data_IF_743247261685
#
_entry.id   IF_743247261685
#
_cell.length_a   1.000
_cell.length_b   1.000
_cell.length_c   1.000
_cell.angle_alpha   90.00
_cell.angle_beta   90.00
_cell.angle_gamma   90.00
#
_symmetry.space_group_name_H-M   'P 1'
#
loop_
_entity.id
_entity.type
_entity.pdbx_description
1 polymer ?
#
# COMPACT_ATOMS: atom_id res chain seq x y z
N UNK A 1 -61.77 17.99 0.64
CA UNK A 1 -61.19 16.54 0.29
C UNK A 1 -60.08 16.18 0.86
N UNK A 2 -59.55 15.04 1.43
CA UNK A 2 -58.21 15.17 1.47
C UNK A 2 -57.46 14.84 0.71
N UNK A 3 -56.27 15.70 0.72
CA UNK A 3 -55.18 15.89 -0.44
C UNK A 3 -54.44 14.09 -0.04
N UNK A 4 -54.22 13.90 -1.56
CA UNK A 4 -53.79 12.02 -1.86
C UNK A 4 -52.40 12.01 -1.31
N UNK A 5 -52.03 11.14 -0.57
CA UNK A 5 -50.66 11.24 -0.09
C UNK A 5 -49.52 11.62 -1.03
N UNK A 6 -48.43 12.45 -0.97
CA UNK A 6 -47.46 12.01 -2.39
C UNK A 6 -46.07 10.93 -1.34
N UNK A 7 -45.81 10.70 -2.69
CA UNK A 7 -44.54 10.19 -2.69
C UNK A 7 -43.35 10.51 -2.76
N UNK A 8 -41.82 10.21 -2.38
CA UNK A 8 -40.66 10.89 -3.03
C UNK A 8 -39.46 9.30 -2.43
N UNK A 9 -38.67 9.89 -3.20
CA UNK A 9 -37.66 8.69 -2.72
C UNK A 9 -36.58 9.47 -1.64
N UNK A 10 -36.24 8.85 -0.88
CA UNK A 10 -35.08 9.14 0.06
C UNK A 10 -33.77 8.31 -0.11
N UNK A 11 -32.92 8.72 0.45
CA UNK A 11 -31.63 7.92 0.29
C UNK A 11 -30.80 7.90 1.51
N UNK A 12 -30.14 6.84 1.76
CA UNK A 12 -29.69 6.65 2.94
C UNK A 12 -27.95 7.59 2.92
N UNK A 13 -26.95 8.06 3.40
CA UNK A 13 -25.61 8.43 3.25
C UNK A 13 -25.01 7.13 2.82
N UNK A 14 -24.14 7.62 1.51
CA UNK A 14 -22.95 6.73 0.83
C UNK A 14 -21.97 5.84 2.18
N UNK A 15 -22.10 4.59 2.07
CA UNK A 15 -20.60 3.69 2.66
C UNK A 15 -19.55 4.77 2.26
N UNK A 16 -18.05 4.16 3.58
CA UNK A 16 -17.28 5.08 3.42
C UNK A 16 -16.46 4.33 2.25
N UNK A 17 -15.82 5.37 1.39
CA UNK A 17 -14.56 4.39 0.95
C UNK A 17 -13.34 4.71 1.88
N UNK A 18 -12.96 3.36 1.93
CA UNK A 18 -11.55 3.03 3.13
C UNK A 18 -10.04 2.89 2.18
N UNK A 19 -10.26 2.66 1.02
CA UNK A 19 -8.90 2.59 0.07
C UNK A 19 -9.08 3.55 -1.42
N UNK A 20 -8.59 4.97 -1.65
CA UNK A 20 -8.51 5.84 -2.81
C UNK A 20 -8.15 4.77 -3.82
N UNK A 21 -7.36 3.99 -4.03
CA UNK A 21 -6.39 3.46 -5.31
C UNK A 21 -7.00 1.91 -4.96
N UNK A 22 -8.11 1.71 -4.91
CA UNK A 22 -8.72 -0.05 -4.78
C UNK A 22 -10.18 0.56 -6.12
N UNK A 23 -10.68 -0.49 -6.84
CA UNK A 23 -11.70 -0.52 -7.52
C UNK A 23 -12.74 -0.84 -6.62
N UNK A 24 -13.30 -0.08 -5.44
CA UNK A 24 -14.29 -0.44 -4.81
C UNK A 24 -15.45 0.73 -5.09
N UNK A 25 -16.98 0.44 -4.74
CA UNK A 25 -18.26 0.75 -5.03
C UNK A 25 -18.96 1.25 -3.41
N UNK A 26 -19.38 2.48 -3.67
CA UNK A 26 -19.72 3.00 -2.76
C UNK A 26 -21.52 2.53 -2.61
N UNK A 27 -22.20 1.80 -1.44
CA UNK A 27 -23.62 1.74 -2.02
C UNK A 27 -24.17 2.84 -0.66
N UNK A 28 -25.28 2.95 -1.04
CA UNK A 28 -26.46 3.43 -0.66
C UNK A 28 -27.46 2.69 -0.60
N UNK A 29 -28.67 2.79 0.68
CA UNK A 29 -29.90 2.70 0.19
C UNK A 29 -31.24 3.39 0.11
N UNK A 30 -31.93 3.43 -0.68
CA UNK A 30 -33.00 3.85 -1.43
C UNK A 30 -34.37 3.42 -1.05
N UNK A 31 -35.28 4.10 -0.37
CA UNK A 31 -36.36 3.63 -0.36
C UNK A 31 -37.78 4.83 -0.64
N UNK A 32 -38.78 4.24 -1.09
CA UNK A 32 -39.77 5.35 -0.73
C UNK A 32 -40.66 5.76 0.37
N UNK A 33 -40.68 7.01 0.39
CA UNK A 33 -41.18 7.46 1.69
C UNK A 33 -42.97 8.34 1.20
N UNK A 34 -43.38 8.12 2.27
CA UNK A 34 -44.58 8.96 2.25
C UNK A 34 -44.72 10.73 2.74
N UNK A 35 -45.29 11.85 2.28
CA UNK A 35 -45.30 12.70 3.10
C UNK A 35 -45.28 12.67 4.62
N UNK A 36 -45.52 12.04 5.06
CA UNK A 36 -45.87 10.95 6.46
C UNK A 36 -44.64 10.54 6.93
N UNK A 37 -43.74 10.54 6.34
CA UNK A 37 -42.25 9.90 6.57
C UNK A 37 -42.34 8.43 6.76
N UNK A 38 -43.44 7.41 6.92
CA UNK A 38 -43.51 6.52 6.56
C UNK A 38 -42.96 5.79 5.03
N UNK A 39 -42.54 4.38 5.22
CA UNK A 39 -41.75 3.66 4.22
C UNK A 39 -43.04 3.44 3.48
N UNK A 40 -43.05 3.06 2.28
CA UNK A 40 -43.84 2.77 1.26
C UNK A 40 -43.10 1.61 0.09
N UNK A 41 -44.06 0.79 -0.54
CA UNK A 41 -43.07 0.11 -1.76
C UNK A 41 -42.77 0.93 -2.86
N UNK A 42 -41.78 0.83 -3.29
CA UNK A 42 -41.18 0.93 -4.54
C UNK A 42 -41.99 1.63 -5.38
N UNK A 43 -42.98 1.05 -5.85
CA UNK A 43 -43.89 1.26 -6.99
C UNK A 43 -45.15 2.58 -6.26
N UNK A 44 -44.95 2.96 -5.72
CA UNK A 44 -45.58 4.58 -4.88
C UNK A 44 -45.08 5.53 -5.03
N UNK A 45 -43.82 5.44 -5.40
CA UNK A 45 -43.01 6.42 -6.02
C UNK A 45 -43.14 6.30 -7.83
N UNK A 46 -44.02 5.65 -8.25
CA UNK A 46 -44.22 5.68 -9.70
C UNK A 46 -42.54 5.74 -10.16
N UNK A 47 -42.65 6.55 -11.89
CA UNK A 47 -41.83 6.67 -12.58
C UNK A 47 -41.05 7.57 -12.84
N UNK A 48 -40.79 8.15 -11.30
CA UNK A 48 -39.35 9.02 -10.96
C UNK A 48 -38.13 8.20 -10.50
N UNK A 49 -37.56 8.56 -11.64
CA UNK A 49 -35.84 7.59 -11.61
C UNK A 49 -35.55 7.37 -9.91
N UNK A 50 -35.61 6.38 -10.33
CA UNK A 50 -34.95 5.60 -8.46
C UNK A 50 -33.21 6.40 -8.73
N UNK A 51 -33.73 6.86 -7.35
CA UNK A 51 -31.78 7.49 -7.02
C UNK A 51 -30.39 6.27 -7.38
N UNK A 52 -29.33 6.48 -7.52
CA UNK A 52 -28.77 5.32 -7.29
C UNK A 52 -28.13 4.82 -6.77
N UNK A 53 -27.99 3.36 -6.63
CA UNK A 53 -27.68 2.85 -4.75
C UNK A 53 -26.13 2.58 -4.77
N UNK A 54 -25.51 2.46 -6.11
CA UNK A 54 -24.29 2.05 -6.30
C UNK A 54 -23.34 3.46 -7.14
N UNK A 55 -21.54 3.39 -6.64
CA UNK A 55 -21.50 4.48 -7.68
C UNK A 55 -19.50 4.12 -7.46
N UNK A 56 -19.25 4.35 -8.29
CA UNK A 56 -17.58 4.40 -7.68
C UNK A 56 -16.89 5.39 -6.34
N UNK A 57 -15.59 4.78 -5.73
CA UNK A 57 -15.39 5.41 -5.21
C UNK A 57 -14.14 6.40 -5.99
N UNK A 58 -14.05 7.62 -5.01
CA UNK A 58 -13.49 9.04 -5.49
C UNK A 58 -12.07 8.70 -5.61
N UNK A 59 -11.51 8.12 -6.56
CA UNK A 59 -9.90 8.20 -6.84
C UNK A 59 -9.24 9.59 -6.51
N UNK A 60 -9.45 10.40 -6.45
CA UNK A 60 -8.77 12.21 -6.18
C UNK A 60 -7.49 12.10 -5.58
N UNK A 61 -8.21 11.12 -4.00
CA UNK A 61 -6.90 10.82 -3.17
C UNK A 61 -6.07 9.78 -2.99
N UNK A 62 -5.85 9.17 -4.67
CA UNK A 62 -5.01 7.78 -4.62
C UNK A 62 -3.94 8.94 -4.83
N UNK A 63 -2.23 8.32 -4.52
CA UNK A 63 -1.11 8.97 -4.12
C UNK A 63 -0.57 8.08 -5.47
N UNK A 64 -0.82 7.02 -6.37
CA UNK A 64 -0.39 7.14 -7.51
C UNK A 64 -1.16 7.81 -9.12
N UNK A 65 -0.33 7.29 -9.89
CA UNK A 65 -1.21 8.33 -10.91
C UNK A 65 -0.59 7.18 -12.41
N UNK A 66 -1.27 7.03 -13.67
CA UNK A 66 -0.83 6.49 -14.59
C UNK A 66 0.13 7.64 -15.26
N UNK A 67 1.64 7.75 -15.97
CA UNK A 67 2.08 8.60 -16.56
C UNK A 67 2.75 7.80 -17.68
N UNK A 68 1.97 8.04 -18.70
CA UNK A 68 2.29 7.78 -20.55
C UNK A 68 3.71 8.09 -20.52
N UNK A 69 4.65 6.99 -21.31
CA UNK A 69 5.91 7.64 -21.26
C UNK A 69 5.78 8.09 -23.48
N UNK A 70 6.83 8.45 -23.96
CA UNK A 70 6.77 8.75 -24.97
C UNK A 70 5.79 7.79 -26.26
N UNK A 71 5.40 8.29 -27.35
CA UNK A 71 4.85 7.23 -28.27
C UNK A 71 6.10 6.67 -28.95
N UNK A 72 6.58 5.60 -29.04
CA UNK A 72 6.96 4.74 -30.56
C UNK A 72 6.94 5.46 -31.96
N UNK A 73 7.79 4.91 -32.86
CA UNK A 73 8.01 5.25 -33.89
C UNK A 73 6.52 4.26 -34.34
N UNK A 74 5.94 4.95 -35.24
CA UNK A 74 4.73 3.86 -36.30
C UNK A 74 5.22 2.77 -36.73
N UNK A 75 4.44 1.72 -36.58
CA UNK A 75 4.59 0.55 -36.57
C UNK A 75 5.15 0.36 -38.38
N UNK A 76 4.65 0.65 -38.74
CA UNK A 76 4.37 0.94 -40.32
C UNK A 76 5.94 1.79 -41.13
N UNK A 77 6.94 1.96 -41.97
CA UNK A 77 7.52 3.01 -42.32
C UNK A 77 6.47 3.56 -43.66
N UNK A 78 5.73 2.91 -43.63
CA UNK A 78 4.82 3.72 -44.67
C UNK A 78 3.58 3.31 -44.69
N UNK A 79 2.43 3.94 -45.30
CA UNK A 79 1.30 3.91 -45.19
C UNK A 79 0.44 3.98 -43.61
N UNK A 80 -0.40 3.25 -43.70
CA UNK A 80 -1.04 3.61 -42.38
C UNK A 80 -1.11 2.51 -41.04
N UNK A 81 -0.66 2.71 -40.54
CA UNK A 81 0.09 2.03 -38.65
C UNK A 81 -0.37 2.10 -37.70
N UNK A 82 0.55 2.27 -36.64
CA UNK A 82 0.03 2.57 -34.96
C UNK A 82 1.36 3.02 -34.24
N UNK A 83 1.24 4.05 -33.82
CA UNK A 83 2.30 4.04 -32.54
C UNK A 83 2.04 3.38 -31.08
N UNK A 84 2.81 2.94 -30.11
CA UNK A 84 2.56 2.25 -29.19
C UNK A 84 3.53 3.51 -28.28
N UNK A 85 2.81 3.34 -27.27
CA UNK A 85 3.64 3.39 -25.83
C UNK A 85 3.57 2.89 -24.52
N UNK A 86 4.46 2.88 -23.63
CA UNK A 86 4.47 2.63 -22.36
C UNK A 86 3.48 3.17 -21.57
N UNK A 87 3.08 2.94 -20.79
CA UNK A 87 3.10 3.37 -18.97
C UNK A 87 2.92 3.05 -17.82
N UNK A 88 3.67 3.79 -17.00
CA UNK A 88 4.09 3.59 -15.56
C UNK A 88 3.28 4.45 -14.87
N UNK A 89 2.80 3.28 -13.79
CA UNK A 89 2.40 3.79 -12.20
C UNK A 89 3.24 4.79 -11.48
N UNK A 90 3.04 6.08 -11.75
CA UNK A 90 4.31 6.28 -10.69
C UNK A 90 3.89 7.34 -9.37
N UNK A 91 4.37 7.35 -8.43
CA UNK A 91 3.79 8.69 -6.58
C UNK A 91 3.59 9.70 -7.58
N UNK A 92 2.56 10.76 -6.87
CA UNK A 92 2.53 11.66 -6.85
C UNK A 92 3.15 12.72 -5.97
N UNK A 93 4.50 13.28 -6.05
CA UNK A 93 5.23 13.69 -5.45
C UNK A 93 4.49 15.24 -4.76
N UNK A 94 3.78 15.42 -5.13
CA UNK A 94 3.10 17.30 -4.99
C UNK A 94 1.98 16.97 -4.15
N UNK A 95 1.75 15.61 -3.78
CA UNK A 95 0.78 15.52 -2.63
C UNK A 95 1.30 15.70 -1.50
N UNK A 96 2.62 15.13 -1.05
CA UNK A 96 3.49 14.79 -0.14
C UNK A 96 4.29 15.86 0.36
N UNK A 97 4.05 17.18 0.09
CA UNK A 97 5.11 18.09 -0.03
C UNK A 97 4.33 19.22 0.47
N UNK A 98 3.34 19.49 1.41
CA UNK A 98 2.09 20.55 1.77
C UNK A 98 2.99 21.83 2.61
N UNK A 99 4.06 21.84 3.14
CA UNK A 99 5.26 22.39 3.35
C UNK A 99 6.59 23.08 3.19
N UNK A 100 6.90 22.08 1.79
CA UNK A 100 8.60 22.87 1.32
C UNK A 100 8.33 23.65 0.35
N UNK A 101 8.94 25.15 0.05
CA UNK A 101 8.97 25.87 -1.11
C UNK A 101 9.53 24.72 -2.19
N UNK A 102 9.13 24.17 -2.78
CA UNK A 102 9.60 23.61 -3.84
C UNK A 102 9.98 24.25 -4.78
N UNK A 103 11.39 24.54 -5.28
CA UNK A 103 11.46 25.28 -6.57
C UNK A 103 11.55 24.30 -7.96
N UNK A 104 11.21 25.42 -8.91
CA UNK A 104 10.29 24.62 -9.94
C UNK A 104 11.67 23.47 -10.60
N UNK A 105 12.71 23.24 -10.11
CA UNK A 105 14.11 22.44 -10.45
C UNK A 105 13.32 21.42 -9.99
N UNK A 106 12.79 20.26 -9.12
CA UNK A 106 12.47 19.34 -8.68
C UNK A 106 11.16 18.81 -9.96
N UNK A 107 10.49 19.83 -10.48
CA UNK A 107 9.65 18.66 -11.12
C UNK A 107 10.08 17.96 -12.35
N UNK A 108 10.97 17.83 -12.48
CA UNK A 108 11.11 16.63 -13.58
C UNK A 108 12.25 16.04 -13.03
N UNK A 109 12.52 15.44 -11.59
CA UNK A 109 13.26 14.88 -10.59
C UNK A 109 12.24 13.57 -10.47
N UNK A 110 12.22 12.76 -11.71
CA UNK A 110 11.88 11.39 -12.07
C UNK A 110 10.97 10.62 -10.32
N UNK A 111 9.54 10.62 -10.38
CA UNK A 111 8.69 10.41 -9.96
C UNK A 111 8.89 8.91 -9.37
N UNK A 112 9.20 8.16 -8.91
CA UNK A 112 9.25 7.01 -8.25
C UNK A 112 8.52 5.98 -9.42
N UNK A 113 8.53 5.53 -10.39
CA UNK A 113 7.97 3.95 -10.91
C UNK A 113 7.33 3.12 -9.69
N UNK A 114 6.53 2.88 -9.67
CA UNK A 114 5.49 1.80 -9.00
C UNK A 114 5.17 0.55 -9.48
N UNK A 115 4.79 -0.40 -8.98
CA UNK A 115 4.21 -1.67 -9.43
C UNK A 115 3.12 -1.30 -9.98
N UNK A 116 2.58 -1.73 -10.93
CA UNK A 116 1.14 -1.05 -11.88
C UNK A 116 -0.13 -1.77 -11.31
N UNK A 117 0.02 -2.26 -10.24
CA UNK A 117 -1.15 -3.20 -9.53
C UNK A 117 -1.66 -1.34 -8.68
N UNK A 118 -0.89 -0.73 -8.18
CA UNK A 118 -1.34 0.44 -7.19
C UNK A 118 -2.43 1.74 -8.19
N UNK A 119 -1.90 1.47 -9.24
CA UNK A 119 -2.84 2.29 -10.19
C UNK A 119 -4.10 1.57 -11.07
N UNK A 120 -4.30 0.58 -10.64
CA UNK A 120 -4.66 -0.29 -11.60
C UNK A 120 -6.38 0.49 -11.47
N UNK A 121 -7.33 0.50 -10.41
CA UNK A 121 -8.08 1.28 -10.22
C UNK A 121 -8.48 2.95 -10.96
N UNK A 122 -7.15 3.20 -11.48
CA UNK A 122 -7.05 4.46 -11.88
C UNK A 122 -7.83 4.17 -13.66
N UNK A 123 -7.53 5.88 -14.27
CA UNK A 123 -8.21 5.80 -15.26
C UNK A 123 -6.77 5.09 -16.66
N UNK A 124 -6.92 4.29 -16.96
CA UNK A 124 -5.75 4.15 -18.14
C UNK A 124 -5.63 4.86 -19.03
N UNK A 125 -4.08 5.60 -19.48
CA UNK A 125 -4.72 5.81 -20.57
C UNK A 125 -4.83 4.88 -21.81
N UNK A 126 -4.53 5.68 -22.87
CA UNK A 126 -4.42 5.11 -23.83
C UNK A 126 -2.96 4.22 -24.15
N UNK A 127 -2.66 3.05 -25.29
CA UNK A 127 -1.54 2.49 -25.32
C UNK A 127 -0.97 2.50 -26.54
N UNK A 128 -2.27 2.47 -27.99
CA UNK A 128 -1.91 3.05 -29.02
C UNK A 128 -2.82 4.04 -29.53
N UNK A 129 -1.65 4.48 -30.67
CA UNK A 129 -2.42 5.59 -31.42
C UNK A 129 -2.56 5.13 -33.01
N UNK A 130 -3.16 5.50 -33.93
CA UNK A 130 -3.38 5.48 -35.51
C UNK A 130 -2.00 6.72 -36.04
N UNK A 131 -1.08 6.26 -36.83
CA UNK A 131 -0.47 7.33 -37.53
C UNK A 131 -0.56 7.33 -39.22
N UNK A 132 -0.29 8.06 -39.93
CA UNK A 132 -0.11 7.98 -41.51
C UNK A 132 1.36 8.38 -41.73
N UNK A 133 2.21 7.22 -42.01
CA UNK A 133 3.01 7.95 -43.28
C UNK A 133 3.17 8.09 -44.73
N UNK A 134 4.10 8.87 -45.45
CA UNK A 134 4.47 8.81 -46.46
C UNK A 134 3.55 7.18 -47.36
N UNK A 135 2.52 7.84 -48.32
CA UNK A 135 2.43 6.35 -49.15
C UNK A 135 3.20 5.23 -49.45
N UNK A 136 3.33 4.06 -49.06
CA UNK A 136 4.60 2.96 -49.81
C UNK A 136 5.05 3.14 -51.38
N UNK A 137 4.44 4.23 -52.23
CA UNK A 137 4.81 4.37 -53.55
C UNK A 137 5.60 5.55 -53.22
N UNK A 138 5.59 5.92 -52.49
CA UNK A 138 7.00 7.58 -52.15
C UNK A 138 8.00 7.41 -52.52
N UNK A 139 8.21 8.76 -53.61
CA UNK A 139 9.70 8.65 -53.75
C UNK A 139 10.75 8.94 -52.55
N UNK A 140 10.81 8.92 -51.56
CA UNK A 140 11.29 8.72 -50.39
C UNK A 140 10.86 8.48 -49.39
N UNK A 141 11.52 7.58 -48.17
CA UNK A 141 10.82 6.80 -47.07
C UNK A 141 12.08 7.01 -45.73
N UNK A 142 11.54 6.94 -44.41
CA UNK A 142 12.18 6.86 -43.37
C UNK A 142 12.56 5.56 -42.71
N UNK A 143 13.98 5.07 -43.13
CA UNK A 143 14.61 3.74 -42.51
C UNK A 143 14.67 3.80 -41.12
N UNK A 144 14.51 2.78 -40.22
CA UNK A 144 15.08 3.06 -38.57
C UNK A 144 15.78 1.97 -37.91
N UNK A 145 16.75 2.17 -37.26
CA UNK A 145 17.49 0.73 -37.35
C UNK A 145 17.01 0.55 -35.89
N UNK A 146 16.91 -0.50 -35.37
CA UNK A 146 17.19 -0.99 -33.64
C UNK A 146 17.49 -0.07 -33.27
N UNK A 147 16.57 -0.41 -31.18
CA UNK A 147 17.30 0.75 -30.63
C UNK A 147 18.45 0.27 -29.76
N UNK A 148 19.16 1.30 -29.06
CA UNK A 148 20.22 0.56 -28.57
C UNK A 148 19.95 -0.02 -27.09
N UNK A 149 20.77 -0.18 -26.10
CA UNK A 149 20.64 -0.15 -24.91
C UNK A 149 20.04 0.82 -24.18
N UNK A 150 19.48 0.67 -22.93
CA UNK A 150 19.21 1.93 -21.95
C UNK A 150 20.75 2.56 -21.35
N UNK A 151 21.04 4.30 -21.73
CA UNK A 151 21.90 4.58 -20.89
C UNK A 151 22.54 4.62 -19.54
N UNK A 152 21.39 4.06 -18.85
CA UNK A 152 21.28 3.75 -17.18
C UNK A 152 20.87 1.98 -17.15
N UNK A 153 21.62 1.48 -16.23
CA UNK A 153 21.68 0.56 -16.09
C UNK A 153 20.22 0.04 -14.88
N UNK A 154 20.17 0.74 -14.39
CA UNK A 154 18.46 1.13 -14.06
C UNK A 154 17.60 2.43 -13.78
N UNK A 155 16.79 2.62 -13.25
CA UNK A 155 16.10 4.39 -13.44
C UNK A 155 15.85 4.69 -14.70
N UNK A 156 15.83 6.24 -15.01
CA UNK A 156 15.56 6.51 -15.57
C UNK A 156 16.76 7.14 -16.82
N UNK A 157 17.12 6.82 -18.28
CA UNK A 157 18.09 6.85 -18.93
C UNK A 157 17.57 6.85 -20.68
N UNK A 158 18.41 6.97 -21.47
CA UNK A 158 17.76 6.88 -22.82
C UNK A 158 18.52 6.15 -23.52
N UNK A 159 17.47 5.84 -24.71
CA UNK A 159 18.29 4.91 -26.16
C UNK A 159 18.45 5.28 -26.91
N UNK A 160 19.17 5.36 -27.84
CA UNK A 160 19.19 5.49 -29.45
C UNK A 160 19.14 4.69 -30.40
N UNK A 161 18.84 5.41 -31.67
CA UNK A 161 18.88 4.37 -33.42
C UNK A 161 18.54 5.47 -33.94
N UNK A 162 19.48 4.42 -35.26
CA UNK A 162 19.70 5.26 -36.25
C UNK A 162 18.52 5.54 -37.49
N UNK A 163 18.70 6.71 -37.61
CA UNK A 163 17.28 7.17 -38.28
C UNK A 163 17.73 7.04 -40.03
N UNK A 164 17.56 7.21 -41.14
CA UNK A 164 17.79 7.59 -42.07
C UNK A 164 16.89 7.68 -43.34
N UNK A 165 16.59 8.59 -44.26
CA UNK A 165 15.96 9.11 -45.11
C UNK A 165 16.94 8.18 -46.43
N UNK A 166 15.76 7.45 -47.35
CA UNK A 166 16.04 6.59 -48.34
C UNK A 166 15.45 6.97 -49.21
N UNK A 167 15.90 6.77 -50.87
CA UNK A 167 15.03 6.50 -51.81
C UNK A 167 14.22 5.39 -52.17
N UNK A 168 13.57 5.21 -53.52
CA UNK A 168 13.25 4.03 -53.69
C UNK A 168 14.47 2.53 -53.79
N UNK A 169 15.38 3.13 -54.63
CA UNK A 169 16.60 1.96 -54.62
C UNK A 169 17.32 1.70 -52.81
N UNK A 170 16.54 2.48 -52.06
CA UNK A 170 17.46 2.36 -50.99
C UNK A 170 18.82 2.88 -50.67
N UNK A 171 18.77 4.12 -51.41
CA UNK A 171 19.97 4.77 -51.20
C UNK A 171 19.72 6.01 -50.14
N UNK A 172 20.71 6.31 -49.10
CA UNK A 172 21.04 6.97 -48.39
C UNK A 172 20.38 8.75 -49.32
N UNK A 173 19.53 9.60 -49.01
CA UNK A 173 19.25 10.56 -49.77
C UNK A 173 19.41 11.89 -48.41
N UNK A 174 19.13 12.93 -48.53
CA UNK A 174 18.99 14.29 -48.07
C UNK A 174 17.98 13.97 -46.53
N UNK A 175 18.04 14.26 -45.64
CA UNK A 175 16.76 14.13 -44.57
C UNK A 175 15.84 14.89 -45.02
N UNK A 176 15.95 16.20 -45.07
CA UNK A 176 14.63 16.93 -45.49
C UNK A 176 13.93 16.48 -46.88
N UNK A 177 14.19 15.73 -47.86
CA UNK A 177 13.12 15.24 -48.48
C UNK A 177 12.47 13.78 -48.41
N UNK A 178 12.65 13.45 -46.84
CA UNK A 178 11.88 13.00 -46.21
C UNK A 178 10.70 13.54 -45.05
N UNK A 179 11.08 14.95 -44.57
CA UNK A 179 10.74 15.59 -43.76
C UNK A 179 9.34 16.40 -43.78
N UNK A 180 8.65 15.90 -45.35
CA UNK A 180 7.33 16.42 -45.63
C UNK A 180 6.06 15.83 -45.36
N UNK A 181 6.25 14.77 -43.74
CA UNK A 181 5.28 14.63 -43.08
C UNK A 181 5.47 14.46 -41.42
N UNK A 182 4.46 14.96 -40.74
CA UNK A 182 4.91 15.14 -39.41
C UNK A 182 5.28 14.08 -38.32
N UNK A 183 4.77 13.08 -38.67
CA UNK A 183 5.24 11.48 -37.88
C UNK A 183 6.76 11.19 -38.06
N UNK A 184 7.82 12.16 -38.18
CA UNK A 184 9.04 11.66 -37.92
C UNK A 184 9.47 10.66 -36.98
N UNK A 185 10.34 10.03 -37.39
CA UNK A 185 10.52 8.64 -36.40
C UNK A 185 11.88 9.03 -35.46
N UNK A 186 11.73 9.58 -34.01
CA UNK A 186 12.58 9.61 -33.01
C UNK A 186 14.17 9.05 -33.07
N UNK A 187 15.20 9.99 -32.60
CA UNK A 187 16.42 9.17 -32.81
C UNK A 187 16.52 9.15 -31.71
N UNK A 188 16.08 9.65 -30.42
CA UNK A 188 16.33 9.36 -28.92
C UNK A 188 14.78 9.68 -28.31
N UNK A 189 14.75 8.36 -27.23
CA UNK A 189 14.02 8.30 -26.36
C UNK A 189 14.12 7.88 -25.23
N UNK A 190 13.40 8.39 -23.88
CA UNK A 190 13.51 8.14 -22.72
C UNK A 190 12.95 6.36 -22.09
N UNK A 191 13.64 6.16 -21.69
CA UNK A 191 13.77 4.30 -21.72
C UNK A 191 13.47 4.33 -19.75
N UNK A 192 12.83 3.49 -19.48
CA UNK A 192 13.02 2.94 -17.48
C UNK A 192 13.35 1.63 -17.37
N UNK A 193 13.78 1.02 -16.98
CA UNK A 193 14.72 -0.67 -16.91
C UNK A 193 13.99 -1.05 -15.70
N UNK A 194 14.30 -0.34 -14.26
CA UNK A 194 13.52 -1.01 -13.24
C UNK A 194 14.39 0.48 -12.10
N UNK A 195 13.52 0.21 -11.54
CA UNK A 195 14.08 1.08 -9.87
C UNK A 195 15.42 1.00 -9.67
N UNK A 196 16.47 2.08 -9.21
CA UNK A 196 18.02 1.65 -8.94
C UNK A 196 17.80 1.26 -7.10
N UNK A 197 17.03 1.30 -6.30
CA UNK A 197 16.51 1.10 -5.13
C UNK A 197 15.73 -0.63 -5.26
N UNK A 198 16.32 -1.61 -4.32
CA UNK A 198 15.41 -2.75 -4.53
C UNK A 198 14.78 -2.85 -3.40
N UNK A 199 13.29 -3.95 -3.78
CA UNK A 199 12.18 -3.50 -3.21
C UNK A 199 12.48 -4.28 -1.47
N UNK A 200 12.78 -5.71 -1.35
CA UNK A 200 13.52 -5.84 0.26
C UNK A 200 14.72 -6.50 -0.14
N UNK A 201 15.17 -7.21 0.78
CA UNK A 201 16.48 -7.74 0.98
C UNK A 201 16.94 -8.76 0.27
N UNK A 202 15.99 -9.71 -0.17
CA UNK A 202 15.88 -10.74 -1.31
C UNK A 202 16.81 -10.53 -2.76
N UNK A 203 16.01 -9.23 -3.07
CA UNK A 203 15.99 -8.40 -4.10
C UNK A 203 17.67 -7.39 -4.28
N UNK A 204 17.53 -6.93 -3.39
CA UNK A 204 18.96 -6.18 -2.35
C UNK A 204 20.14 -7.22 -3.02
N UNK A 205 19.90 -8.54 -2.11
CA UNK A 205 20.75 -9.43 -2.76
C UNK A 205 21.39 -10.02 -4.02
N UNK A 206 20.31 -10.12 -4.77
CA UNK A 206 20.51 -10.39 -6.35
C UNK A 206 20.63 -9.54 -7.16
N UNK A 207 20.80 -8.15 -6.67
CA UNK A 207 21.16 -7.08 -7.20
C UNK A 207 22.79 -6.60 -7.00
N UNK A 208 23.26 -7.31 -5.57
CA UNK A 208 24.44 -6.96 -5.60
C UNK A 208 25.92 -7.72 -5.87
N UNK A 209 26.91 -7.81 -6.99
CA UNK A 209 27.75 -8.27 -7.16
C UNK A 209 28.95 -8.22 -6.52
N UNK A 210 28.69 -6.83 -5.55
CA UNK A 210 30.31 -6.81 -4.84
C UNK A 210 29.77 -5.90 -3.25
N UNK A 211 28.56 -6.42 -2.72
CA UNK A 211 28.15 -5.85 -1.21
C UNK A 211 28.19 -7.45 -0.18
N UNK A 212 29.26 -7.05 0.60
CA UNK A 212 29.47 -7.85 1.99
C UNK A 212 27.95 -8.69 2.32
N UNK A 213 27.40 -10.13 1.99
CA UNK A 213 26.64 -10.79 2.77
C UNK A 213 26.84 -10.70 3.89
N UNK A 214 26.36 -9.42 4.78
CA UNK A 214 26.46 -8.67 6.22
C UNK A 214 25.04 -8.40 6.71
N UNK A 215 24.67 -8.88 7.17
CA UNK A 215 23.75 -8.31 8.27
C UNK A 215 23.83 -6.84 8.45
N UNK A 216 22.59 -6.20 8.54
CA UNK A 216 22.51 -4.20 8.57
C UNK A 216 21.74 -3.54 7.81
N UNK A 217 21.75 -2.82 8.45
CA UNK A 217 20.33 -1.61 7.95
C UNK A 217 20.80 -1.75 6.42
N UNK A 218 19.91 -1.43 5.74
CA UNK A 218 19.31 -1.03 4.32
C UNK A 218 18.36 -0.02 3.83
N UNK A 219 18.41 0.92 2.68
CA UNK A 219 17.21 1.06 2.03
C UNK A 219 16.81 0.50 0.84
N UNK A 220 15.33 0.35 1.48
CA UNK A 220 14.84 -0.10 0.19
C UNK A 220 13.73 0.55 -0.36
N UNK A 221 13.25 0.26 -1.40
CA UNK A 221 11.89 1.20 -1.85
C UNK A 221 10.33 0.12 -2.20
N UNK A 222 9.45 0.50 -0.88
CA UNK A 222 8.24 0.14 -1.09
C UNK A 222 7.11 0.98 -1.14
N UNK A 223 6.90 0.62 -2.71
CA UNK A 223 5.40 1.48 -3.31
C UNK A 223 5.94 3.14 -3.53
N UNK A 224 7.25 3.25 -3.55
CA UNK A 224 7.66 4.57 -4.09
C UNK A 224 8.33 5.45 -2.88
N UNK A 225 8.13 4.54 -1.79
CA UNK A 225 8.55 5.27 -0.33
C UNK A 225 10.09 4.29 -0.15
N UNK A 226 11.01 5.29 0.45
CA UNK A 226 12.24 5.13 0.80
C UNK A 226 11.99 4.10 2.35
N UNK A 227 12.28 2.83 2.77
CA UNK A 227 11.94 2.68 4.09
C UNK A 227 13.41 2.07 4.32
N UNK A 228 13.74 1.98 5.66
CA UNK A 228 14.88 1.77 6.31
C UNK A 228 14.71 0.37 7.07
N UNK A 229 15.42 -0.89 6.85
CA UNK A 229 14.55 -2.50 6.66
C UNK A 229 16.26 -3.18 7.47
N UNK A 230 16.03 -3.74 8.26
CA UNK A 230 17.04 -4.57 8.47
C UNK A 230 17.27 -5.80 7.94
N UNK A 231 18.40 -6.17 6.85
CA UNK A 231 18.29 -7.33 6.20
C UNK A 231 19.46 -8.21 7.36
N UNK A 232 18.75 -9.28 7.29
CA UNK A 232 18.89 -10.47 8.56
C UNK A 232 19.28 -11.97 7.31
N UNK A 233 20.65 -12.99 7.82
CA UNK A 233 21.19 -13.72 7.14
C UNK A 233 21.45 -13.58 6.01
N UNK A 234 22.11 -12.29 5.16
CA UNK A 234 22.50 -11.98 3.90
C UNK A 234 23.31 -12.86 3.70
N UNK A 235 23.88 -13.75 4.34
CA UNK A 235 24.83 -14.87 3.73
C UNK A 235 24.06 -15.96 3.26
N UNK A 236 22.87 -16.40 3.60
CA UNK A 236 21.74 -17.63 3.04
C UNK A 236 21.38 -17.24 1.60
N UNK A 237 20.53 -18.29 0.97
CA UNK A 237 19.93 -18.04 -0.46
C UNK A 237 18.84 -16.81 0.17
N UNK A 238 17.92 -16.79 0.95
CA UNK A 238 16.72 -16.32 1.05
C UNK A 238 16.97 -15.47 2.16
N UNK A 239 17.49 -14.02 2.31
CA UNK A 239 18.03 -13.36 3.76
C UNK A 239 16.13 -12.61 3.97
N UNK A 240 15.67 -12.50 5.47
CA UNK A 240 15.24 -12.06 6.37
C UNK A 240 14.86 -10.78 6.34
N UNK A 241 13.68 -9.60 5.96
CA UNK A 241 13.69 -8.32 5.99
C UNK A 241 12.56 -8.50 7.37
N UNK A 242 13.54 -7.51 8.38
CA UNK A 242 12.84 -6.62 9.20
C UNK A 242 12.77 -5.34 9.39
N UNK A 243 11.68 -4.42 10.10
CA UNK A 243 12.10 -3.69 10.47
C UNK A 243 11.97 -3.40 11.97
N UNK A 244 12.77 -1.71 12.15
CA UNK A 244 14.03 -1.98 13.51
C UNK A 244 13.02 -1.21 14.37
N UNK A 245 12.89 -1.38 15.44
CA UNK A 245 11.41 -0.80 16.27
C UNK A 245 12.29 -0.20 17.12
N UNK A 246 11.13 0.58 18.60
CA UNK A 246 11.91 0.34 19.95
C UNK A 246 11.22 -0.35 21.16
N UNK A 247 12.19 -1.21 21.56
CA UNK A 247 11.80 -2.47 22.19
C UNK A 247 10.99 -2.08 23.81
N UNK A 248 11.17 -0.55 24.30
CA UNK A 248 10.68 -0.01 24.84
C UNK A 248 9.17 0.13 25.13
N UNK A 249 8.57 0.49 23.59
CA UNK A 249 7.71 0.99 23.13
C UNK A 249 6.91 -0.75 22.48
N UNK A 250 7.46 -1.43 21.63
CA UNK A 250 6.77 -2.29 21.21
C UNK A 250 6.90 -3.97 21.98
N UNK A 251 5.69 -4.46 22.56
CA UNK A 251 5.66 -5.40 23.75
C UNK A 251 4.54 -6.20 23.73
N UNK A 252 4.56 -7.31 23.83
CA UNK A 252 3.12 -8.36 23.94
C UNK A 252 3.75 -8.95 25.52
N UNK A 253 2.68 -9.18 26.15
CA UNK A 253 2.17 -9.96 27.19
C UNK A 253 0.74 -10.92 27.65
N UNK A 254 1.47 -11.62 28.10
CA UNK A 254 0.44 -12.92 28.30
C UNK A 254 0.56 -12.52 29.80
N UNK A 255 -0.92 -12.01 30.89
CA UNK A 255 -0.29 -11.82 32.43
C UNK A 255 -0.32 -12.84 32.94
N UNK A 256 0.01 -13.56 34.11
CA UNK A 256 0.36 -14.70 34.86
C UNK A 256 -0.30 -15.00 35.88
N UNK A 257 -0.82 -13.78 36.50
CA UNK A 257 -1.59 -13.93 38.02
C UNK A 257 -3.15 -14.15 37.70
N UNK A 258 -3.75 -15.15 38.44
CA UNK A 258 -5.39 -14.85 38.62
C UNK A 258 -5.55 -14.51 40.35
N UNK A 259 -6.94 -13.61 39.50
CA UNK A 259 -7.28 -13.34 41.20
C UNK A 259 -7.71 -14.26 41.88
N UNK A 260 -7.66 -14.25 43.32
CA UNK A 260 -8.24 -15.15 44.38
C UNK A 260 -10.13 -15.04 44.05
N UNK A 261 -10.77 -13.98 44.41
CA UNK A 261 -11.91 -13.56 43.93
C UNK A 261 -12.30 -13.00 42.64
N UNK A 262 -12.55 -14.57 41.69
CA UNK A 262 -12.26 -14.62 40.19
C UNK A 262 -12.97 -13.44 39.86
N UNK A 263 -14.72 -13.04 40.77
CA UNK A 263 -15.90 -12.51 40.18
C UNK A 263 -15.53 -11.37 40.24
N UNK A 264 -14.61 -10.56 40.41
CA UNK A 264 -14.21 -9.22 40.77
C UNK A 264 -13.42 -8.43 39.92
N UNK A 265 -13.48 -7.18 39.64
CA UNK A 265 -12.43 -6.40 39.26
C UNK A 265 -12.04 -5.44 39.94
N UNK A 266 -10.92 -5.60 40.67
CA UNK A 266 -10.14 -4.28 41.93
C UNK A 266 -9.78 -2.96 40.66
N UNK A 267 -9.82 -1.93 41.44
CA UNK A 267 -9.36 -0.55 41.26
C UNK A 267 -9.39 -0.32 39.81
N UNK A 268 -10.88 -0.50 39.00
CA UNK A 268 -11.33 0.09 37.89
C UNK A 268 -10.82 -0.76 37.22
N UNK A 269 -10.15 -1.58 37.23
CA UNK A 269 -8.91 -2.30 36.16
C UNK A 269 -8.07 -2.06 35.74
N UNK A 270 -7.49 -1.07 36.73
CA UNK A 270 -6.20 -0.68 36.57
C UNK A 270 -5.23 -2.05 36.99
N UNK A 271 -3.87 -2.13 36.69
CA UNK A 271 -2.86 -2.94 36.51
C UNK A 271 -2.68 -2.56 37.91
N UNK A 272 -2.18 -3.35 39.08
CA UNK A 272 -2.02 -3.43 40.27
C UNK A 272 -1.37 -4.98 40.29
N UNK A 273 -0.16 -4.73 40.97
CA UNK A 273 0.83 -6.01 40.83
C UNK A 273 1.03 -6.33 42.32
N UNK A 274 0.47 -5.49 43.38
CA UNK A 274 0.42 -6.14 44.63
C UNK A 274 -1.03 -6.61 44.64
N UNK A 275 -2.11 -7.24 43.92
CA UNK A 275 -3.19 -8.01 43.54
C UNK A 275 -3.09 -9.04 44.72
N UNK A 276 -4.40 -9.18 45.42
CA UNK A 276 -4.67 -10.72 46.29
C UNK A 276 -4.89 -11.73 45.22
N UNK A 277 -4.12 -12.21 44.58
CA UNK A 277 -3.81 -13.19 43.42
C UNK A 277 -2.75 -14.24 43.30
N UNK A 278 -2.98 -15.13 43.11
CA UNK A 278 -2.02 -16.50 42.72
C UNK A 278 -1.27 -15.97 41.29
N UNK A 279 0.40 -17.08 41.25
CA UNK A 279 0.70 -16.96 40.42
C UNK A 279 0.19 -18.80 39.29
N UNK A 280 -0.67 -18.96 39.50
CA UNK A 280 -2.21 -19.88 38.88
C UNK A 280 -2.13 -19.58 37.76
N UNK A 281 -1.60 -18.64 37.02
CA UNK A 281 -2.62 -17.93 35.78
C UNK A 281 -2.06 -18.66 34.26
N UNK A 282 -2.63 -18.08 33.09
CA UNK A 282 -1.92 -19.09 32.37
C UNK A 282 -0.80 -19.72 31.91
N UNK A 283 -0.62 -21.02 31.44
CA UNK A 283 0.99 -21.22 31.24
C UNK A 283 2.28 -21.18 30.33
N UNK A 284 1.00 -20.31 29.44
CA UNK A 284 1.43 -19.35 28.29
C UNK A 284 1.54 -17.90 28.68
N UNK A 285 1.68 -17.49 30.33
CA UNK A 285 2.17 -16.37 30.48
C UNK A 285 3.55 -15.76 30.53
N UNK A 286 3.94 -14.71 29.51
CA UNK A 286 4.87 -14.33 29.77
C UNK A 286 4.91 -12.88 28.90
N UNK A 287 6.22 -12.07 29.08
CA UNK A 287 6.42 -11.00 28.63
C UNK A 287 7.70 -10.89 27.64
N UNK A 288 7.87 -10.42 26.19
CA UNK A 288 8.06 -10.55 25.08
C UNK A 288 8.27 -8.65 24.60
N UNK A 289 9.60 -8.30 24.52
CA UNK A 289 10.15 -7.15 24.37
C UNK A 289 10.65 -6.91 23.00
N UNK A 290 10.47 -6.19 21.50
CA UNK A 290 10.76 -6.26 20.17
C UNK A 290 11.24 -5.15 19.74
N UNK A 291 13.01 -5.46 19.59
CA UNK A 291 14.16 -4.40 18.86
C UNK A 291 13.97 -4.55 17.36
N UNK A 292 13.09 -5.66 16.79
CA UNK A 292 12.94 -6.01 14.97
C UNK A 292 12.15 -6.98 14.73
N UNK A 293 10.87 -6.84 14.14
CA UNK A 293 10.23 -7.36 13.70
C UNK A 293 10.10 -7.54 12.33
N UNK A 294 9.73 -8.78 12.08
CA UNK A 294 9.67 -9.65 10.45
C UNK A 294 8.47 -9.39 9.89
N UNK A 295 8.51 -8.46 8.73
CA UNK A 295 7.87 -8.16 7.85
C UNK A 295 8.01 -9.28 6.09
N UNK A 296 7.20 -9.27 5.97
CA UNK A 296 6.63 -9.29 4.08
C UNK A 296 6.42 -7.67 3.29
N UNK A 297 7.07 -7.26 3.25
CA UNK A 297 7.17 -6.21 2.14
C UNK A 297 6.56 -6.17 0.81
N UNK A 298 6.07 -7.61 0.26
CA UNK A 298 5.50 -7.46 -0.98
C UNK A 298 3.87 -7.40 -0.41
N UNK A 299 3.87 -8.43 0.59
CA UNK A 299 2.21 -8.44 1.07
C UNK A 299 1.43 -7.25 2.32
N UNK A 300 3.00 -6.83 2.05
CA UNK A 300 2.10 -5.35 3.45
C UNK A 300 1.96 -6.53 4.99
N UNK A 301 2.80 -7.59 5.33
CA UNK A 301 2.11 -8.14 6.75
C UNK A 301 3.51 -8.15 7.59
N UNK A 302 3.10 -8.25 8.54
CA UNK A 302 4.31 -8.33 9.60
C UNK A 302 3.72 -10.02 10.07
N UNK A 303 4.92 -10.79 10.18
CA UNK A 303 4.86 -12.42 11.02
C UNK A 303 4.87 -12.02 12.43
N UNK A 304 3.81 -12.34 13.55
CA UNK A 304 3.77 -12.41 14.56
C UNK A 304 4.20 -13.05 15.25
N UNK A 305 5.33 -14.17 14.57
CA UNK A 305 5.49 -15.50 15.27
C UNK A 305 7.07 -15.34 15.23
N UNK A 306 7.71 -14.19 14.70
CA UNK A 306 8.99 -14.36 14.68
C UNK A 306 9.75 -13.73 15.55
N UNK A 307 10.07 -14.55 17.15
CA UNK A 307 10.83 -14.32 17.91
C UNK A 307 12.40 -13.75 17.50
N UNK A 308 12.89 -13.82 16.71
CA UNK A 308 14.46 -13.58 16.30
C UNK A 308 15.23 -12.25 16.74
N UNK A 309 14.35 -11.36 17.04
CA UNK A 309 14.75 -10.37 17.90
C UNK A 309 14.10 -9.85 18.71
N UNK A 310 12.98 -10.87 19.33
CA UNK A 310 12.47 -10.63 20.48
C UNK A 310 13.23 -10.77 21.84
N UNK A 311 12.94 -10.45 23.15
CA UNK A 311 13.75 -10.50 24.42
C UNK A 311 12.32 -10.87 25.14
N UNK A 312 12.42 -12.12 25.56
CA UNK A 312 11.69 -12.81 26.64
C UNK A 312 12.05 -12.55 27.76
N UNK A 313 11.57 -11.09 28.73
CA UNK A 313 11.68 -10.62 30.31
C UNK A 313 11.60 -11.75 31.16
N UNK A 314 10.15 -12.74 30.82
CA UNK A 314 9.92 -13.58 31.82
C UNK A 314 8.87 -14.90 30.92
N UNK A 315 8.75 -15.51 31.70
CA UNK A 315 7.64 -16.70 30.77
C UNK A 315 8.25 -16.98 29.58
N UNK A 316 7.45 -17.34 28.49
CA UNK A 316 6.65 -17.92 27.38
C UNK A 316 7.29 -16.72 26.63
N UNK A 317 7.34 -17.11 25.08
CA UNK A 317 7.14 -16.84 24.17
C UNK A 317 6.23 -15.70 23.78
N UNK A 318 6.02 -14.20 24.15
CA UNK A 318 4.97 -14.02 23.70
C UNK A 318 4.24 -13.26 21.62
N UNK A 319 3.87 -13.87 21.14
CA UNK A 319 4.00 -13.78 19.87
C UNK A 319 3.61 -11.60 19.79
N UNK A 320 3.68 -11.03 18.70
CA UNK A 320 3.89 -9.69 18.52
C UNK A 320 2.50 -9.38 18.51
N UNK A 321 2.33 -7.92 18.77
CA UNK A 321 1.09 -7.45 19.19
C UNK A 321 -0.47 -8.60 19.29
N UNK A 322 -0.23 -9.26 20.27
CA UNK A 322 -0.89 -10.42 20.44
C UNK A 322 -1.06 -9.93 22.16
N UNK A 323 -2.24 -10.37 23.04
CA UNK A 323 -2.27 -10.48 24.51
C UNK A 323 -3.16 -11.03 25.32
N UNK A 324 -3.04 -11.63 26.45
CA UNK A 324 -4.33 -12.27 27.53
C UNK A 324 -4.09 -12.37 28.54
N UNK A 325 -4.75 -13.09 29.29
CA UNK A 325 -4.61 -13.40 30.95
C UNK A 325 -5.73 -14.10 30.87
N UNK A 326 -5.82 -14.83 32.35
CA UNK A 326 -6.62 -15.75 33.24
C UNK A 326 -6.83 -15.17 34.29
N UNK A 327 -7.10 -13.41 34.46
CA UNK A 327 -7.05 -12.90 35.90
C UNK A 327 -8.54 -12.90 36.69
N UNK A 328 -9.41 -12.90 35.75
CA UNK A 328 -10.46 -12.43 36.12
C UNK A 328 -11.90 -13.19 35.37
N UNK A 329 -13.13 -13.63 35.96
CA UNK A 329 -14.41 -14.35 35.10
C UNK A 329 -15.20 -13.45 34.68
N UNK A 330 -15.18 -11.58 34.96
CA UNK A 330 -15.56 -11.00 34.67
C UNK A 330 -14.71 -10.15 33.60
N UNK A 331 -15.28 -8.99 32.70
CA UNK A 331 -14.72 -7.78 32.09
C UNK A 331 -13.38 -7.27 32.73
N UNK A 332 -12.50 -7.37 32.82
CA UNK A 332 -11.29 -6.99 33.59
C UNK A 332 -9.89 -7.24 33.09
N UNK A 333 -9.54 -7.19 31.73
CA UNK A 333 -8.27 -7.58 31.08
C UNK A 333 -7.26 -7.00 31.65
N UNK A 334 -6.05 -7.40 31.83
CA UNK A 334 -4.84 -7.21 32.33
C UNK A 334 -3.59 -7.58 31.32
N UNK A 335 -4.01 -8.63 30.43
CA UNK A 335 -3.03 -9.08 29.60
C UNK A 335 -2.67 -7.77 28.23
N UNK A 336 -1.83 -7.68 28.00
CA UNK A 336 -1.62 -5.99 27.11
C UNK A 336 -0.42 -6.10 26.03
N UNK A 337 -0.26 -5.20 25.38
CA UNK A 337 0.85 -5.18 23.94
C UNK A 337 0.46 -3.28 23.55
N UNK A 338 1.92 -3.33 23.12
CA UNK A 338 2.01 -2.16 22.07
C UNK A 338 2.66 -2.25 20.97
N UNK A 339 2.10 -1.67 19.99
CA UNK A 339 2.76 -1.22 18.50
C UNK A 339 2.82 -0.32 18.42
N UNK A 340 4.30 0.45 17.70
CA UNK A 340 4.54 1.37 17.78
C UNK A 340 5.46 1.14 16.72
N UNK A 341 4.92 1.98 15.73
CA UNK A 341 5.86 1.84 14.28
C UNK A 341 6.13 3.29 13.79
N UNK A 342 6.06 4.61 14.70
CA UNK A 342 6.03 5.60 14.19
C UNK A 342 7.92 6.03 14.07
N UNK A 343 8.32 6.99 13.14
CA UNK A 343 9.55 6.92 12.45
C UNK A 343 10.27 5.59 11.60
N UNK A 344 9.11 4.56 11.25
CA UNK A 344 9.36 3.64 10.31
C UNK A 344 8.62 4.49 9.01
N UNK A 345 7.55 4.86 8.85
CA UNK A 345 6.80 5.39 7.44
C UNK A 345 5.98 4.49 7.11
N UNK A 346 5.37 3.34 8.19
CA UNK A 346 4.72 2.18 8.19
C UNK A 346 3.67 2.87 9.06
N UNK A 347 2.32 2.20 8.98
CA UNK A 347 0.85 1.96 10.07
C UNK A 347 0.20 1.05 9.61
N UNK A 348 -0.30 0.35 10.97
CA UNK A 348 -1.25 -0.74 10.56
C UNK A 348 -2.72 -0.32 10.05
N UNK A 349 -3.26 -0.77 9.15
CA UNK A 349 -4.82 -0.27 8.53
C UNK A 349 -5.12 -0.35 8.88
N UNK A 350 -6.10 0.47 8.72
CA UNK A 350 -7.32 1.17 9.74
C UNK A 350 -8.80 -0.01 9.65
N UNK A 351 -8.90 -0.57 9.14
CA UNK A 351 -10.16 -1.68 9.41
C UNK A 351 -9.38 -2.99 9.81
N UNK A 352 -8.00 -3.12 10.07
CA UNK A 352 -7.79 -4.07 11.00
C UNK A 352 -7.98 -4.18 11.87
N UNK A 353 -8.98 -5.64 12.90
CA UNK A 353 -9.56 -5.95 14.11
C UNK A 353 -9.09 -6.78 14.95
N UNK A 354 -8.41 -6.70 15.95
CA UNK A 354 -8.38 -8.22 16.87
C UNK A 354 -9.54 -8.56 17.27
N UNK A 355 -9.70 -9.94 17.69
CA UNK A 355 -9.96 -10.73 17.25
C UNK A 355 -10.09 -11.58 19.08
N UNK A 356 -11.08 -11.45 19.85
CA UNK A 356 -11.17 -12.22 21.31
C UNK A 356 -11.16 -13.26 20.82
N UNK A 357 -10.48 -14.48 21.65
CA UNK A 357 -10.43 -15.65 21.55
C UNK A 357 -10.87 -16.38 22.84
N UNK A 358 -11.99 -17.64 23.02
CA UNK A 358 -11.50 -17.91 24.99
C UNK A 358 -13.04 -17.26 24.85
N UNK A 359 -13.58 -17.96 26.25
CA UNK A 359 -15.00 -17.86 26.77
C UNK A 359 -15.16 -16.56 27.55
N UNK A 360 -15.87 -15.85 27.48
CA UNK A 360 -15.63 -14.49 27.61
C UNK A 360 -15.03 -13.51 27.71
N UNK A 361 -14.13 -13.55 26.74
CA UNK A 361 -12.82 -12.78 26.56
C UNK A 361 -13.24 -11.40 26.41
N UNK A 362 -12.59 -10.39 26.53
CA UNK A 362 -12.81 -9.03 26.21
C UNK A 362 -11.21 -8.04 25.92
N UNK A 363 -11.66 -7.33 24.86
CA UNK A 363 -10.21 -6.23 24.47
C UNK A 363 -10.50 -4.92 24.11
N UNK A 364 -9.83 -4.01 24.91
CA UNK A 364 -9.76 -2.28 24.52
C UNK A 364 -8.71 -2.04 23.44
N UNK A 365 -8.70 -2.15 22.42
CA UNK A 365 -7.59 -1.53 21.21
C UNK A 365 -7.68 0.02 20.85
N UNK A 366 -6.92 0.68 21.63
CA UNK A 366 -6.56 2.06 21.25
C UNK A 366 -5.65 2.38 20.31
N UNK A 367 -6.42 3.56 19.45
CA UNK A 367 -5.26 3.41 18.28
C UNK A 367 -5.01 4.68 18.21
N UNK A 368 -3.92 5.37 17.91
CA UNK A 368 -3.29 6.76 18.17
C UNK A 368 -2.11 6.81 16.54
N UNK A 369 -1.90 7.86 16.33
CA UNK A 369 -1.06 8.36 15.33
C UNK A 369 -1.61 8.24 14.09
N UNK A 370 -2.87 8.37 13.42
CA UNK A 370 -2.77 7.91 12.32
C UNK A 370 -2.85 6.10 12.32
N UNK A 371 -2.60 5.32 13.27
CA UNK A 371 -2.51 3.43 13.53
C UNK A 371 -1.19 2.97 13.33
N UNK A 372 -0.40 4.61 13.64
CA UNK A 372 0.90 4.31 13.94
C UNK A 372 1.53 3.72 15.06
N UNK A 373 0.46 4.07 16.26
CA UNK A 373 0.95 3.66 17.85
C UNK A 373 -0.59 3.01 18.22
N UNK A 374 -0.72 1.43 18.51
CA UNK A 374 -1.63 0.96 19.21
C UNK A 374 -1.46 0.17 20.45
N UNK A 375 -2.34 0.77 21.20
CA UNK A 375 -2.48 -0.29 22.69
C UNK A 375 -3.71 -0.87 23.00
N UNK A 376 -3.02 -2.15 23.33
CA UNK A 376 -4.11 -3.47 23.45
C UNK A 376 -4.03 -3.64 24.94
N UNK A 377 -5.52 -4.28 25.25
CA UNK A 377 -5.64 -4.94 26.71
C UNK A 377 -6.68 -5.55 26.44
N UNK A 378 -6.52 -7.08 26.92
CA UNK A 378 -7.01 -8.43 26.92
C UNK A 378 -6.80 -9.50 27.42
N UNK A 379 -7.63 -9.90 27.75
CA UNK A 379 -8.20 -10.94 28.72
C UNK A 379 -9.50 -11.21 29.17
N UNK A 380 -9.01 -11.65 30.48
CA UNK A 380 -10.79 -12.03 31.19
C UNK A 380 -9.68 -13.50 31.69
N UNK A 381 -11.48 -14.09 31.49
CA UNK A 381 -11.83 -15.52 31.66
C UNK A 381 -10.73 -16.39 30.97
N UNK A 382 -9.21 -16.47 31.53
CA UNK A 382 -8.54 -17.25 30.25
C UNK A 382 -8.29 -17.07 29.21
N UNK A 383 -8.74 -15.44 28.23
CA UNK A 383 -8.88 -15.30 27.02
C UNK A 383 -7.53 -14.70 26.76
N UNK A 384 -7.34 -14.79 25.18
CA UNK A 384 -6.39 -13.64 24.38
C UNK A 384 -7.20 -13.09 23.40
N UNK A 385 -6.53 -11.76 22.64
CA UNK A 385 -6.64 -11.55 21.61
C UNK A 385 -5.33 -11.85 20.36
N UNK A 386 -5.81 -11.46 19.75
CA UNK A 386 -4.79 -11.49 18.49
C UNK A 386 -5.26 -10.63 17.21
N UNK A 387 -4.75 -10.40 16.53
CA UNK A 387 -5.45 -9.73 14.94
C UNK A 387 -5.60 -11.13 14.08
N UNK A 388 -7.12 -10.25 13.42
CA UNK A 388 -7.75 -11.35 12.83
C UNK A 388 -7.35 -12.12 12.01
N UNK A 389 -7.55 -13.37 12.17
CA UNK A 389 -6.63 -14.63 11.86
C UNK A 389 -6.22 -15.46 10.13
N UNK A 390 -7.51 -14.81 8.86
CA UNK A 390 -7.31 -15.22 8.31
C UNK A 390 -6.79 -13.54 7.83
N UNK A 391 -6.86 -12.57 7.84
CA UNK A 391 -5.97 -11.32 7.44
C UNK A 391 -4.38 -11.21 8.06
N UNK A 392 -4.53 -11.41 9.37
CA UNK A 392 -2.97 -11.15 9.92
C UNK A 392 -2.61 -9.50 10.17
N UNK A 393 -1.66 -9.39 10.71
CA UNK A 393 -1.38 -7.76 11.12
C UNK A 393 -0.72 -7.23 9.89
N UNK A 394 -2.01 -6.89 9.19
CA UNK A 394 -1.59 -5.97 7.97
C UNK A 394 -1.08 -4.53 8.08
N UNK A 395 -0.12 -4.06 7.26
CA UNK A 395 0.64 -3.04 7.30
C UNK A 395 0.39 -1.83 5.88
N UNK A 396 0.28 -0.61 6.04
CA UNK A 396 0.60 0.21 4.51
C UNK A 396 1.52 1.49 4.71
N UNK A 397 1.56 1.88 4.19
CA UNK A 397 2.59 3.16 4.65
C UNK A 397 1.90 4.29 4.90
N UNK A 398 2.69 5.36 6.04
CA UNK A 398 1.86 6.36 6.31
C UNK A 398 2.43 7.51 5.83
N UNK A 399 1.69 8.02 4.78
CA UNK A 399 2.19 9.17 4.34
C UNK A 399 2.18 10.42 5.28
N UNK A 400 1.68 10.74 6.02
CA UNK A 400 1.94 11.78 7.22
C UNK A 400 3.51 11.56 7.77
N UNK A 401 4.06 10.63 8.12
CA UNK A 401 5.05 10.47 8.59
C UNK A 401 6.07 10.51 7.74
N UNK A 402 5.89 11.74 7.15
CA UNK A 402 7.49 12.23 6.34
C UNK A 402 8.39 11.30 5.65
N UNK A 403 7.81 9.83 4.80
CA UNK A 403 8.67 9.01 4.20
C UNK A 403 9.14 9.50 3.15
N UNK A 404 10.65 9.83 3.52
CA UNK A 404 11.91 10.11 1.91
C UNK A 404 10.93 9.63 0.55
N UNK A 405 10.54 10.78 -0.08
CA UNK A 405 10.55 9.70 -1.60
C UNK A 405 11.94 9.55 -2.34
N UNK A 406 11.77 7.87 -2.77
CA UNK A 406 12.95 7.47 -3.80
C UNK A 406 12.87 8.28 -4.79
N UNK A 407 13.57 9.32 -5.28
CA UNK A 407 14.24 9.90 -6.35
C UNK A 407 15.02 9.00 -6.83
N UNK A 408 14.82 7.90 -8.17
CA UNK A 408 15.53 7.01 -8.82
C UNK A 408 15.60 7.02 -10.51
#
# INVERSE_FOLDING_TARGET
MPSCPAYHWITTPWSKCNEPCKRADQHRRVYCVSNLGKRAASKMCGNKTIPLMTRACPTTACPYHWVPGPWSTCSKTCGTGYHFRRIECRVKVHHLLRNSVVSDALSAASEPAVHSRLCIALPRPSVSKQCAINPCNAKYRWSVGPWSECSAPCGSGFRRRRVRCLDRDGNRVARSLCDQNPDRPRRREPCFLRNCLPSDCAELKAFSTQANNADGNYTVLVAGFRINVYCHRMNETIPKTYININNRTNFAEIYGRRLLYPFTCPHDGRRNDSCLCNDDGSASAGFSSFSKIRVDLHNMKINIHDHTFAQTLRGEDVPYATAGDCYSAVECPQGRFAIDLRGTGLKVVDDLRWVDQGHRTSSRINRAENNALIHGRCGGYCGQCSPEKFKGLVIEIDQKQQPLVGVG
#
